data_IF_322293371772
#
_entry.id   IF_322293371772
#
_cell.length_a   1.000
_cell.length_b   1.000
_cell.length_c   1.000
_cell.angle_alpha   90.00
_cell.angle_beta   90.00
_cell.angle_gamma   90.00
#
_symmetry.space_group_name_H-M   'P 1'
#
loop_
_entity.id
_entity.type
_entity.pdbx_description
1 polymer ?
#
# COMPACT_ATOMS: atom_id res chain seq x y z
N UNK A 1 -22.40 -50.94 31.58
CA UNK A 1 -21.05 -50.56 31.79
C UNK A 1 -20.43 -49.15 30.26
N UNK A 2 -20.39 -48.13 31.11
CA UNK A 2 -19.60 -47.24 30.45
C UNK A 2 -18.11 -47.43 30.69
N UNK A 3 -17.67 -46.73 29.92
CA UNK A 3 -16.61 -45.04 30.08
C UNK A 3 -16.52 -44.43 28.55
N UNK A 4 -17.27 -43.18 29.10
CA UNK A 4 -16.49 -41.96 29.21
C UNK A 4 -15.10 -41.28 28.41
N UNK A 5 -15.04 -41.18 27.28
CA UNK A 5 -13.77 -40.27 27.05
C UNK A 5 -14.36 -38.90 26.32
N UNK A 6 -13.76 -37.78 27.15
CA UNK A 6 -13.97 -36.35 26.89
C UNK A 6 -13.52 -35.97 25.88
N UNK A 7 -13.77 -35.29 24.82
CA UNK A 7 -13.02 -34.33 23.60
C UNK A 7 -12.68 -32.88 23.91
N UNK A 8 -11.95 -32.48 24.29
CA UNK A 8 -11.83 -30.95 24.40
C UNK A 8 -11.58 -30.06 22.68
N UNK A 9 -12.53 -29.27 22.41
CA UNK A 9 -12.97 -28.57 21.62
C UNK A 9 -11.82 -27.68 21.94
N UNK A 10 -10.67 -27.65 21.27
CA UNK A 10 -10.28 -26.40 21.31
C UNK A 10 -10.38 -25.63 19.82
N UNK A 11 -11.43 -24.64 20.08
CA UNK A 11 -11.58 -23.63 19.00
C UNK A 11 -10.36 -23.00 18.55
N UNK A 12 -9.85 -23.71 17.41
CA UNK A 12 -8.93 -22.51 16.25
C UNK A 12 -10.43 -22.20 15.74
N UNK A 13 -9.51 -20.94 16.26
CA UNK A 13 -10.54 -19.54 15.09
C UNK A 13 -9.41 -19.51 13.78
N UNK A 14 -9.45 -20.03 13.07
CA UNK A 14 -8.81 -19.91 11.62
C UNK A 14 -9.84 -19.07 11.28
N UNK A 15 -9.43 -17.49 11.03
CA UNK A 15 -10.40 -16.21 10.40
C UNK A 15 -10.19 -17.05 8.70
N UNK A 16 -11.06 -16.25 7.90
CA UNK A 16 -11.08 -16.47 6.68
C UNK A 16 -9.68 -16.61 6.13
N UNK A 17 -9.27 -17.21 5.63
CA UNK A 17 -8.19 -17.40 4.66
C UNK A 17 -8.38 -17.46 3.31
N UNK A 18 -8.34 -16.53 2.74
CA UNK A 18 -8.80 -16.59 1.30
C UNK A 18 -8.27 -17.60 1.29
N UNK A 19 -8.62 -18.97 0.44
CA UNK A 19 -8.05 -20.62 -0.14
C UNK A 19 -7.54 -19.84 -1.69
N UNK A 20 -6.75 -19.52 -1.78
CA UNK A 20 -6.08 -19.60 -3.32
C UNK A 20 -5.92 -20.81 -3.30
N UNK A 21 -7.09 -21.10 -4.58
CA UNK A 21 -7.38 -22.58 -4.92
C UNK A 21 -6.30 -22.82 -6.04
N UNK A 22 -6.22 -24.32 -5.87
CA UNK A 22 -4.75 -24.39 -6.44
C UNK A 22 -5.22 -24.42 -7.92
N UNK A 23 -5.25 -23.59 -8.50
CA UNK A 23 -4.96 -23.63 -10.25
C UNK A 23 -3.46 -23.57 -10.00
N UNK A 24 -3.11 -24.39 -11.08
CA UNK A 24 -1.42 -24.40 -11.48
C UNK A 24 -1.17 -23.30 -12.96
N UNK A 25 -1.06 -22.18 -12.16
CA UNK A 25 -1.57 -20.56 -12.47
C UNK A 25 -1.47 -19.75 -11.82
N UNK A 26 -0.03 -19.30 -11.75
CA UNK A 26 0.41 -18.19 -11.38
C UNK A 26 0.86 -18.63 -9.49
N UNK A 27 1.63 -19.34 -8.93
CA UNK A 27 2.16 -19.78 -8.01
C UNK A 27 2.04 -18.10 -6.89
N UNK A 28 2.12 -17.86 -5.91
CA UNK A 28 1.99 -16.97 -4.74
C UNK A 28 2.73 -16.58 -4.94
N UNK A 29 3.21 -14.57 -5.27
CA UNK A 29 4.08 -14.21 -5.73
C UNK A 29 5.01 -14.14 -4.19
N UNK A 30 5.07 -14.55 -3.08
CA UNK A 30 5.90 -14.91 -2.22
C UNK A 30 6.07 -16.56 -2.52
N UNK A 31 6.74 -16.84 -3.01
CA UNK A 31 6.90 -18.86 -3.12
C UNK A 31 7.80 -18.93 -1.97
N UNK A 32 6.95 -19.66 -1.15
CA UNK A 32 7.48 -20.61 -0.51
C UNK A 32 9.34 -20.84 -0.78
N UNK A 33 9.96 -20.79 -0.05
CA UNK A 33 11.46 -21.44 -0.34
C UNK A 33 11.13 -22.78 1.15
N UNK A 34 11.12 -23.59 0.37
CA UNK A 34 10.61 -25.17 1.10
C UNK A 34 12.09 -25.46 1.98
N UNK A 35 11.74 -25.43 3.26
CA UNK A 35 12.92 -25.89 4.07
C UNK A 35 13.71 -24.72 4.81
N UNK A 36 13.29 -23.42 4.46
CA UNK A 36 13.95 -22.28 5.55
C UNK A 36 13.35 -22.01 6.88
N UNK A 37 13.67 -22.55 7.97
CA UNK A 37 13.76 -23.09 9.57
C UNK A 37 13.76 -21.23 9.73
N UNK A 38 13.91 -20.61 8.95
CA UNK A 38 13.23 -19.25 9.75
C UNK A 38 11.51 -18.47 9.55
N UNK A 39 11.21 -19.38 8.20
CA UNK A 39 9.97 -19.62 7.96
C UNK A 39 8.89 -20.69 8.50
N UNK A 40 9.08 -21.74 8.64
CA UNK A 40 8.67 -22.64 9.63
C UNK A 40 8.37 -21.97 10.61
N UNK A 41 9.29 -21.07 11.43
CA UNK A 41 8.76 -20.42 12.78
C UNK A 41 7.81 -19.11 12.50
N UNK A 42 7.56 -18.67 11.43
CA UNK A 42 6.65 -17.43 11.28
C UNK A 42 7.59 -16.08 11.34
N UNK A 43 8.77 -15.80 12.16
CA UNK A 43 9.12 -14.63 12.29
C UNK A 43 9.87 -13.34 11.16
N UNK A 44 10.16 -13.25 10.30
CA UNK A 44 10.41 -12.26 9.24
C UNK A 44 9.65 -11.62 8.23
N UNK A 45 9.14 -12.82 7.63
CA UNK A 45 7.73 -12.59 6.76
C UNK A 45 6.63 -12.08 6.79
N UNK A 46 6.13 -13.04 7.89
CA UNK A 46 4.79 -12.97 7.86
C UNK A 46 4.37 -11.49 8.81
N UNK A 47 5.28 -11.60 9.67
CA UNK A 47 5.30 -10.49 10.41
C UNK A 47 5.66 -8.97 9.77
N UNK A 48 6.61 -8.64 9.30
CA UNK A 48 7.05 -7.53 7.95
C UNK A 48 5.46 -7.01 7.51
N UNK A 49 4.78 -8.25 6.72
CA UNK A 49 3.78 -8.24 6.03
C UNK A 49 2.20 -8.24 6.88
N UNK A 50 2.53 -8.16 7.99
CA UNK A 50 1.24 -7.62 9.14
C UNK A 50 0.92 -6.42 9.76
N UNK A 51 1.84 -5.44 8.88
CA UNK A 51 1.65 -4.01 8.96
C UNK A 51 0.43 -3.21 8.36
N UNK A 52 0.16 -2.39 8.81
CA UNK A 52 -0.98 -1.33 7.94
C UNK A 52 -0.22 0.23 8.48
N UNK A 53 0.31 0.79 7.69
CA UNK A 53 1.22 2.37 7.83
C UNK A 53 0.16 3.30 7.17
N UNK A 54 0.08 4.39 8.68
CA UNK A 54 -1.49 5.22 8.02
C UNK A 54 -0.69 6.70 8.38
N UNK A 55 -0.81 7.62 7.22
CA UNK A 55 -0.24 9.23 7.39
C UNK A 55 -1.12 9.78 7.95
N UNK A 56 -0.58 10.45 9.47
CA UNK A 56 -1.20 11.42 10.62
C UNK A 56 -0.91 12.81 10.11
N UNK A 57 -2.23 13.22 8.85
CA UNK A 57 -1.36 14.03 8.29
C UNK A 57 -1.18 15.54 8.97
N UNK A 58 -2.16 15.76 10.20
CA UNK A 58 -2.16 16.73 11.08
C UNK A 58 -1.38 16.80 12.10
N UNK A 59 -0.62 16.18 12.34
CA UNK A 59 0.15 15.32 13.25
C UNK A 59 1.62 15.77 12.70
N UNK A 60 1.70 14.86 11.13
CA UNK A 60 3.10 15.14 10.62
C UNK A 60 3.48 14.02 11.31
N UNK A 61 2.85 12.63 10.87
CA UNK A 61 3.66 11.39 11.59
C UNK A 61 2.87 10.49 10.67
N UNK A 62 3.69 9.15 10.70
CA UNK A 62 2.67 7.98 10.41
C UNK A 62 2.66 6.81 11.28
N UNK A 63 1.46 6.20 11.08
CA UNK A 63 1.66 4.88 12.19
C UNK A 63 2.02 3.90 11.63
N UNK A 64 2.49 2.73 11.97
CA UNK A 64 2.37 1.59 12.27
C UNK A 64 1.47 0.64 13.36
N UNK A 65 0.64 -0.03 12.26
CA UNK A 65 -0.32 -1.10 12.77
C UNK A 65 -0.38 -2.40 12.50
N UNK A 66 -0.72 -3.47 13.64
CA UNK A 66 -0.34 -4.57 12.90
C UNK A 66 -1.86 -4.80 12.91
N UNK A 67 -2.18 -5.54 11.93
CA UNK A 67 -3.19 -5.68 10.97
C UNK A 67 -3.77 -6.89 11.90
N UNK A 68 -3.37 -8.04 12.24
CA UNK A 68 -4.07 -9.12 13.01
C UNK A 68 -4.38 -8.68 14.69
N UNK A 69 -3.63 -7.66 14.97
CA UNK A 69 -3.62 -7.60 16.96
C UNK A 69 -4.68 -6.18 16.65
N UNK A 70 -4.25 -5.10 15.78
CA UNK A 70 -5.39 -3.88 15.97
C UNK A 70 -4.61 -3.16 16.84
N UNK A 71 -3.00 -2.95 16.72
CA UNK A 71 -2.35 -2.04 17.89
C UNK A 71 -1.53 -1.82 16.93
N UNK A 72 -1.51 -0.36 17.29
CA UNK A 72 -0.59 0.26 16.91
C UNK A 72 1.44 0.13 17.78
N UNK A 73 2.06 -0.22 17.11
CA UNK A 73 3.70 -0.59 17.36
C UNK A 73 4.55 0.19 17.10
N UNK A 74 4.32 1.60 16.23
CA UNK A 74 5.28 2.69 16.26
C UNK A 74 4.29 3.61 15.78
N UNK A 75 4.86 5.05 15.81
CA UNK A 75 4.22 6.45 15.15
C UNK A 75 5.74 7.03 15.25
N UNK A 76 5.37 7.52 14.27
CA UNK A 76 7.51 7.77 13.83
C UNK A 76 6.99 9.68 13.04
N UNK A 77 7.76 10.35 13.34
CA UNK A 77 7.87 12.11 13.13
C UNK A 77 8.26 12.03 11.15
N UNK A 78 7.53 11.92 10.10
CA UNK A 78 7.94 11.52 8.49
C UNK A 78 8.76 13.00 8.16
N UNK A 79 8.94 14.00 8.65
CA UNK A 79 9.93 14.94 8.08
C UNK A 79 10.32 15.95 9.32
N UNK A 80 11.82 16.41 9.38
CA UNK A 80 12.58 17.15 10.20
C UNK A 80 11.70 18.58 11.06
N UNK A 81 10.76 19.27 10.25
CA UNK A 81 9.93 19.86 10.52
C UNK A 81 8.62 20.04 9.60
N UNK A 82 7.19 19.87 10.45
CA UNK A 82 6.33 20.19 9.62
C UNK A 82 5.64 19.60 8.74
N UNK A 83 6.07 18.26 8.69
CA UNK A 83 5.77 17.03 7.70
C UNK A 83 4.01 17.03 7.65
N UNK A 84 4.46 16.97 6.26
CA UNK A 84 2.64 17.23 5.87
C UNK A 84 2.35 15.24 4.77
N UNK A 85 3.08 14.22 5.84
CA UNK A 85 2.30 13.06 5.14
C UNK A 85 1.26 12.79 4.08
N UNK A 86 1.39 12.11 3.45
CA UNK A 86 -0.58 12.28 2.67
C UNK A 86 -0.18 10.75 2.15
N UNK A 87 1.11 10.13 1.41
CA UNK A 87 1.00 8.70 0.35
C UNK A 87 1.97 8.04 1.26
N UNK A 88 1.48 6.77 1.43
CA UNK A 88 2.73 5.58 1.35
C UNK A 88 2.82 4.97 0.42
N UNK A 89 3.82 3.97 0.14
CA UNK A 89 3.59 2.68 -0.29
C UNK A 89 4.84 1.97 0.11
N UNK A 90 4.28 0.70 0.93
CA UNK A 90 5.37 -0.34 1.52
C UNK A 90 5.60 -1.97 0.40
N UNK A 91 6.79 -1.56 0.76
CA UNK A 91 7.74 -3.13 0.02
C UNK A 91 7.41 -4.24 1.00
N UNK A 92 8.58 -5.50 -0.30
CA UNK A 92 7.92 -6.44 0.45
C UNK A 92 8.84 -6.91 1.78
N UNK A 93 9.52 -6.27 2.09
CA UNK A 93 10.17 -6.60 3.61
C UNK A 93 9.22 -5.64 4.47
N UNK A 94 7.90 -5.83 4.23
CA UNK A 94 6.92 -4.46 4.56
C UNK A 94 7.68 -3.07 5.27
N UNK A 95 8.42 -2.61 4.63
CA UNK A 95 9.12 -1.18 5.27
C UNK A 95 8.08 -0.43 4.20
N UNK A 96 7.69 1.01 4.79
CA UNK A 96 6.90 1.96 4.17
C UNK A 96 7.95 3.24 3.70
N UNK A 97 7.71 3.35 2.53
CA UNK A 97 8.05 4.89 2.52
C UNK A 97 6.66 5.90 2.52
N UNK A 98 7.37 6.99 2.64
CA UNK A 98 5.95 8.45 3.15
C UNK A 98 6.41 9.31 2.63
N UNK A 99 5.40 9.94 1.60
CA UNK A 99 5.91 11.52 0.63
C UNK A 99 5.00 12.93 1.50
N UNK A 100 5.43 13.37 1.76
CA UNK A 100 5.36 14.31 2.27
C UNK A 100 4.86 15.70 1.27
N UNK A 101 3.85 16.28 1.23
CA UNK A 101 2.94 17.03 0.51
C UNK A 101 3.84 18.65 0.37
N UNK A 102 4.40 18.54 1.09
CA UNK A 102 5.43 20.19 1.17
C UNK A 102 6.79 19.81 1.12
N UNK A 103 6.89 18.13 0.09
CA UNK A 103 8.13 18.09 0.11
C UNK A 103 8.84 17.33 0.96
N UNK A 104 9.81 16.03 0.70
CA UNK A 104 10.78 15.07 1.11
C UNK A 104 10.01 13.48 1.52
N UNK A 105 10.50 12.65 1.71
CA UNK A 105 10.15 11.72 1.71
C UNK A 105 11.34 10.86 2.55
N UNK A 106 10.88 9.91 3.22
CA UNK A 106 11.62 9.10 4.47
C UNK A 106 11.11 7.28 4.12
N UNK A 107 11.81 6.59 4.07
CA UNK A 107 11.65 4.93 4.94
C UNK A 107 11.96 4.91 6.14
N UNK A 108 10.65 3.97 6.65
CA UNK A 108 11.35 3.43 7.74
C UNK A 108 11.29 2.33 7.77
N UNK A 109 11.91 1.46 8.77
CA UNK A 109 11.53 -0.11 8.59
C UNK A 109 10.38 -0.52 9.50
N UNK A 110 10.40 -1.52 9.10
CA UNK A 110 8.83 -2.72 9.68
C UNK A 110 9.93 -3.43 11.46
N UNK A 111 10.75 -3.95 10.48
CA UNK A 111 11.20 -4.95 11.39
C UNK A 111 12.26 -3.73 12.79
N UNK A 112 12.08 -4.14 13.88
CA UNK A 112 13.17 -3.82 15.00
C UNK A 112 14.05 -4.15 14.62
N UNK A 113 14.58 -5.50 13.73
CA UNK A 113 15.65 -6.21 13.98
C UNK A 113 16.46 -5.33 12.86
N UNK A 114 15.86 -4.49 11.85
CA UNK A 114 16.52 -3.80 10.93
C UNK A 114 17.10 -2.38 11.49
N UNK A 115 16.38 -2.01 12.70
CA UNK A 115 16.39 -1.06 12.67
C UNK A 115 18.03 -0.40 13.18
N UNK A 116 18.87 0.61 12.86
CA UNK A 116 19.67 0.92 12.98
C UNK A 116 20.42 1.69 14.12
N UNK A 117 21.48 1.02 15.55
CA UNK A 117 21.72 2.05 16.19
C UNK A 117 22.65 2.90 15.82
N UNK A 118 22.31 4.50 16.28
CA UNK A 118 22.79 5.41 15.36
C UNK A 118 22.90 6.75 16.44
N UNK A 119 22.91 6.42 17.80
CA UNK A 119 23.09 7.34 18.76
C UNK A 119 24.21 7.59 19.72
N UNK A 120 24.60 5.77 20.08
CA UNK A 120 25.63 5.69 20.55
C UNK A 120 24.57 5.24 22.15
N UNK A 121 23.63 4.69 22.43
CA UNK A 121 22.97 4.18 23.47
C UNK A 121 22.53 3.26 23.35
N UNK A 122 23.27 2.02 24.08
CA UNK A 122 23.13 0.73 23.73
C UNK A 122 21.67 0.71 23.26
N UNK A 123 21.28 -0.43 22.62
CA UNK A 123 19.80 -0.75 22.21
C UNK A 123 19.20 0.13 21.33
N UNK A 124 18.16 -0.33 20.51
CA UNK A 124 17.32 0.52 19.83
C UNK A 124 16.36 1.43 20.42
N UNK A 125 16.37 2.62 20.19
CA UNK A 125 15.57 3.23 20.17
C UNK A 125 14.30 3.72 19.47
N UNK A 126 13.55 3.29 19.62
CA UNK A 126 12.17 3.42 18.81
C UNK A 126 10.93 3.54 19.55
N UNK A 127 10.27 4.27 18.54
CA UNK A 127 8.62 4.70 19.37
C UNK A 127 7.73 3.53 19.69
N UNK A 128 6.38 3.25 20.16
CA UNK A 128 5.75 2.49 20.14
C UNK A 128 4.28 2.61 20.17
N UNK A 129 4.25 3.69 19.84
CA UNK A 129 3.32 4.33 19.34
C UNK A 129 2.32 6.12 19.61
N UNK A 130 1.82 6.28 19.75
CA UNK A 130 1.39 7.72 20.31
C UNK A 130 2.09 8.27 21.40
N UNK A 131 1.71 7.47 22.58
CA UNK A 131 2.70 7.88 23.37
C UNK A 131 3.98 8.38 23.97
N UNK A 132 4.65 8.04 23.02
CA UNK A 132 5.90 7.93 23.28
C UNK A 132 7.31 7.97 21.58
N UNK A 133 5.82 9.02 20.91
CA UNK A 133 7.02 9.56 19.58
C UNK A 133 8.12 10.35 19.97
N UNK A 134 9.22 9.71 19.56
CA UNK A 134 10.47 9.83 19.43
C UNK A 134 10.72 11.63 18.82
N UNK A 135 11.26 12.76 18.77
CA UNK A 135 11.85 13.70 18.20
C UNK A 135 12.84 13.12 17.26
N UNK A 136 12.46 13.84 15.88
CA UNK A 136 13.11 13.69 14.81
C UNK A 136 14.71 13.72 14.90
N UNK A 137 14.95 12.41 13.91
CA UNK A 137 16.64 12.19 14.21
C UNK A 137 16.78 11.27 15.26
N UNK A 138 16.05 10.85 16.44
CA UNK A 138 15.91 10.01 17.44
C UNK A 138 15.44 8.79 16.95
N UNK A 139 14.73 8.44 16.41
CA UNK A 139 13.85 6.74 16.14
C UNK A 139 15.06 6.23 15.24
N UNK A 140 15.54 5.15 15.80
CA UNK A 140 16.28 4.25 15.09
C UNK A 140 15.77 3.60 14.37
N UNK A 141 14.39 3.28 13.59
CA UNK A 141 13.53 2.91 12.90
C UNK A 141 13.57 3.99 11.60
N UNK A 142 14.04 5.06 11.27
CA UNK A 142 14.06 5.85 10.61
C UNK A 142 15.25 5.48 9.59
N UNK A 143 14.88 4.55 8.41
CA UNK A 143 16.01 3.97 7.58
C UNK A 143 16.74 5.28 6.99
N UNK A 144 16.19 6.17 6.32
CA UNK A 144 16.60 7.21 5.80
C UNK A 144 15.52 8.15 5.19
N UNK A 145 16.12 9.55 4.97
CA UNK A 145 15.27 10.68 4.50
C UNK A 145 15.82 11.01 3.70
N UNK A 146 15.07 11.71 1.99
CA UNK A 146 15.17 12.62 0.99
C UNK A 146 14.70 13.94 1.06
N UNK A 147 15.32 14.88 1.23
CA UNK A 147 14.98 16.35 1.16
C UNK A 147 14.42 16.03 -0.29
N UNK A 148 13.35 16.81 -0.97
CA UNK A 148 12.94 17.23 -2.18
C UNK A 148 12.19 18.88 -1.61
N UNK A 149 13.07 19.76 -2.58
CA UNK A 149 12.25 20.71 -2.60
C UNK A 149 11.68 21.03 -3.94
N UNK A 150 10.55 20.65 -3.55
CA UNK A 150 9.23 21.24 -4.27
C UNK A 150 8.02 21.58 -3.47
N UNK A 151 6.95 22.26 -4.24
CA UNK A 151 5.92 22.85 -3.64
C UNK A 151 5.01 21.42 -4.04
N UNK A 152 5.15 20.42 -4.24
CA UNK A 152 4.13 18.91 -3.88
C UNK A 152 5.33 18.08 -4.31
N UNK A 153 4.79 17.02 -3.34
CA UNK A 153 5.57 15.54 -3.82
C UNK A 153 4.50 14.57 -2.87
N UNK A 154 3.90 13.60 -3.45
CA UNK A 154 2.56 12.91 -3.33
C UNK A 154 2.70 11.58 -3.71
N UNK A 155 3.44 10.94 -4.64
CA UNK A 155 3.31 9.88 -5.02
C UNK A 155 4.64 9.14 -4.13
N UNK A 156 4.39 7.78 -3.98
CA UNK A 156 4.99 6.63 -3.20
C UNK A 156 5.26 5.45 -4.00
N UNK A 157 6.20 4.61 -4.64
CA UNK A 157 5.84 3.67 -5.39
C UNK A 157 6.86 2.48 -5.31
N UNK A 158 6.82 1.65 -4.42
CA UNK A 158 8.12 1.10 -4.44
C UNK A 158 7.75 0.01 -5.93
N UNK A 159 9.05 -0.25 -6.39
CA UNK A 159 9.18 -1.72 -7.40
C UNK A 159 9.62 -2.74 -6.26
N UNK A 160 9.64 -3.85 -6.95
CA UNK A 160 9.67 -5.35 -5.98
C UNK A 160 10.89 -5.70 -5.96
N UNK A 161 12.07 -5.00 -6.91
CA UNK A 161 13.11 -5.48 -6.46
C UNK A 161 13.27 -7.02 -7.10
N UNK A 162 14.74 -7.35 -6.91
CA UNK A 162 14.81 -8.74 -7.66
C UNK A 162 14.82 -9.85 -6.45
N UNK A 163 13.81 -11.21 -6.81
CA UNK A 163 13.78 -11.97 -6.18
C UNK A 163 15.11 -13.25 -6.14
N UNK A 164 15.55 -13.56 -5.06
CA UNK A 164 16.59 -14.51 -4.61
C UNK A 164 16.11 -15.67 -4.11
N UNK A 165 15.87 -16.90 -4.88
CA UNK A 165 15.91 -17.86 -4.43
C UNK A 165 16.86 -18.26 -3.24
N UNK A 166 18.43 -18.15 -3.21
CA UNK A 166 19.20 -18.19 -2.20
C UNK A 166 19.02 -17.54 -1.05
N UNK A 167 18.15 -16.31 -1.04
CA UNK A 167 18.29 -15.40 -0.07
C UNK A 167 16.64 -15.73 0.66
N UNK A 168 15.21 -16.70 -0.19
CA UNK A 168 14.46 -16.50 0.14
C UNK A 168 13.81 -14.86 -0.09
N UNK A 169 13.98 -14.26 -0.64
CA UNK A 169 13.41 -12.57 -0.83
C UNK A 169 13.90 -11.98 -1.57
N UNK A 170 13.83 -10.70 -2.00
CA UNK A 170 13.54 -9.67 -2.52
C UNK A 170 14.67 -8.71 -2.47
N UNK A 171 15.56 -7.81 -2.93
CA UNK A 171 16.53 -7.07 -2.65
C UNK A 171 16.72 -6.36 -4.25
N UNK A 172 17.25 -4.88 -3.54
CA UNK A 172 17.75 -4.12 -4.97
C UNK A 172 16.29 -3.13 -5.47
N UNK A 173 15.09 -3.39 -4.83
CA UNK A 173 14.32 -2.66 -4.30
C UNK A 173 14.13 -0.76 -4.78
N UNK A 174 13.36 -0.46 -5.48
CA UNK A 174 13.75 1.16 -5.90
C UNK A 174 12.25 2.09 -5.26
N UNK A 175 12.55 3.11 -5.46
CA UNK A 175 11.14 3.89 -5.08
C UNK A 175 11.02 4.82 -5.89
N UNK A 176 9.39 5.16 -6.63
CA UNK A 176 9.59 5.60 -7.77
C UNK A 176 8.78 6.98 -6.55
N UNK A 177 8.89 8.16 -7.45
CA UNK A 177 8.38 9.67 -6.54
C UNK A 177 8.01 10.82 -7.84
N UNK A 178 7.24 11.86 -7.15
CA UNK A 178 6.94 12.65 -8.12
C UNK A 178 7.69 13.94 -7.66
N UNK A 179 8.34 15.00 -7.82
CA UNK A 179 8.19 16.43 -7.51
C UNK A 179 8.17 17.55 -8.20
N UNK A 180 7.32 18.61 -8.10
CA UNK A 180 6.35 18.73 -8.64
C UNK A 180 5.95 18.66 -10.41
N UNK A 181 6.99 18.76 -11.13
CA UNK A 181 6.91 18.33 -12.77
C UNK A 181 7.41 17.39 -12.95
N UNK A 182 8.13 16.84 -11.95
CA UNK A 182 9.06 15.74 -12.42
C UNK A 182 8.71 14.80 -11.31
N UNK A 183 9.17 13.27 -11.96
CA UNK A 183 9.22 11.65 -11.96
C UNK A 183 10.99 11.47 -11.38
N UNK A 184 10.47 10.85 -10.28
CA UNK A 184 12.32 10.80 -9.22
C UNK A 184 12.08 8.95 -9.06
N UNK A 185 13.40 8.64 -9.18
CA UNK A 185 13.72 7.29 -9.18
C UNK A 185 14.61 6.94 -8.03
N UNK A 186 14.60 6.59 -7.12
CA UNK A 186 15.07 6.19 -5.81
C UNK A 186 15.80 5.11 -5.26
N UNK A 187 17.15 4.97 -5.08
CA UNK A 187 17.75 4.25 -4.13
C UNK A 187 17.29 3.79 -2.88
N UNK A 188 16.16 2.30 -2.96
CA UNK A 188 15.58 2.01 -1.70
C UNK A 188 16.12 1.53 -0.53
N UNK A 189 17.60 1.42 -0.70
CA UNK A 189 18.37 1.29 0.70
C UNK A 189 19.08 2.69 1.19
N UNK A 190 19.38 3.66 0.06
CA UNK A 190 19.93 4.55 0.65
C UNK A 190 18.81 6.17 0.71
N UNK A 191 18.11 5.92 -0.48
CA UNK A 191 17.08 7.35 -0.21
C UNK A 191 17.81 7.95 -1.53
N UNK A 192 19.21 7.41 -2.06
CA UNK A 192 20.18 8.48 -2.85
C UNK A 192 18.88 8.55 -4.81
N UNK A 193 18.75 9.65 -5.66
CA UNK A 193 18.26 9.84 -6.56
C UNK A 193 19.05 9.24 -7.47
N UNK A 194 18.67 8.25 -8.13
CA UNK A 194 19.56 7.69 -9.12
C UNK A 194 19.07 7.93 -10.24
N UNK A 195 17.76 8.18 -10.74
CA UNK A 195 16.79 9.42 -11.80
C UNK A 195 15.70 10.06 -11.70
N UNK A 196 16.01 11.31 -12.13
CA UNK A 196 15.09 12.53 -12.79
C UNK A 196 14.58 12.11 -14.17
N UNK A 197 13.71 12.15 -13.87
CA UNK A 197 12.55 12.58 -15.74
C UNK A 197 11.58 13.74 -15.38
N UNK A 198 12.52 14.74 -16.10
CA UNK A 198 12.38 16.44 -15.40
C UNK A 198 11.05 16.58 -16.43
N UNK A 199 10.10 17.35 -16.27
CA UNK A 199 8.94 18.10 -16.79
C UNK A 199 7.87 17.01 -17.17
N UNK A 200 7.25 15.98 -17.19
CA UNK A 200 6.68 15.24 -17.73
C UNK A 200 4.88 15.48 -17.45
N UNK A 201 5.16 16.03 -15.90
CA UNK A 201 3.53 15.93 -15.56
C UNK A 201 3.60 17.72 -15.12
N UNK A 202 2.52 17.61 -14.39
CA UNK A 202 1.99 19.11 -14.34
C UNK A 202 0.94 18.98 -12.61
N UNK A 203 0.56 18.11 -12.21
CA UNK A 203 0.25 17.98 -10.67
C UNK A 203 0.21 16.39 -11.09
N UNK A 204 1.16 16.21 -9.96
CA UNK A 204 1.29 14.24 -9.59
C UNK A 204 0.54 13.69 -8.47
N UNK A 205 -0.97 13.40 -8.20
CA UNK A 205 -1.55 13.20 -7.00
C UNK A 205 -1.40 11.91 -6.89
N UNK A 206 -1.13 10.85 -7.37
CA UNK A 206 -0.79 9.30 -7.19
C UNK A 206 0.16 8.76 -7.97
N UNK A 207 0.69 7.69 -7.60
CA UNK A 207 1.16 6.49 -8.40
C UNK A 207 1.41 5.09 -7.78
N UNK A 208 1.67 4.75 -8.72
CA UNK A 208 1.90 3.17 -8.34
C UNK A 208 2.68 2.11 -9.08
N UNK A 209 3.69 1.12 -9.19
CA UNK A 209 4.69 0.60 -10.08
C UNK A 209 3.73 -0.85 -10.00
N UNK A 210 3.98 -1.56 -11.39
CA UNK A 210 3.69 -2.69 -11.61
C UNK A 210 4.09 -3.73 -11.65
N UNK A 211 4.14 -5.01 -12.02
CA UNK A 211 5.09 -5.94 -11.62
C UNK A 211 6.79 -6.14 -12.19
N UNK A 212 7.06 -5.01 -13.55
CA UNK A 212 7.74 -4.68 -14.37
C UNK A 212 8.53 -3.59 -13.66
N UNK A 213 8.08 -2.97 -12.49
CA UNK A 213 8.56 -2.29 -11.83
C UNK A 213 8.50 -0.54 -12.66
N UNK A 214 7.33 -0.81 -13.86
CA UNK A 214 7.33 0.81 -14.35
C UNK A 214 6.61 1.51 -13.10
N UNK A 215 6.84 2.86 -13.31
CA UNK A 215 5.64 3.53 -12.90
C UNK A 215 4.79 4.04 -13.99
N UNK A 216 3.53 3.93 -12.73
CA UNK A 216 2.35 4.30 -13.04
C UNK A 216 2.23 5.53 -12.51
N UNK A 217 1.71 6.94 -13.50
CA UNK A 217 1.37 8.33 -12.39
C UNK A 217 0.05 8.69 -12.65
N UNK A 218 -0.82 9.32 -11.80
CA UNK A 218 -1.93 10.33 -12.17
C UNK A 218 -1.52 11.49 -12.09
N UNK A 219 -1.09 12.24 -12.71
CA UNK A 219 -1.86 14.02 -13.13
C UNK A 219 -2.83 14.33 -13.19
N UNK A 220 -2.97 15.00 -12.15
CA UNK A 220 -4.45 15.74 -12.39
C UNK A 220 -4.33 17.41 -12.39
N UNK A 221 -3.19 17.83 -13.13
CA UNK A 221 -3.26 19.04 -13.64
C UNK A 221 -3.72 19.44 -14.84
N UNK A 222 -3.93 20.64 -15.75
CA UNK A 222 -4.93 20.47 -16.72
C UNK A 222 -5.67 19.74 -17.37
N UNK A 223 -5.35 19.33 -18.53
CA UNK A 223 -7.17 18.17 -18.70
C UNK A 223 -6.94 16.78 -17.69
N UNK A 224 -5.57 16.29 -17.29
CA UNK A 224 -5.52 15.06 -16.52
C UNK A 224 -4.98 13.91 -17.43
N UNK A 225 -3.95 13.42 -17.00
CA UNK A 225 -3.32 12.11 -17.70
C UNK A 225 -2.95 11.02 -17.03
N UNK A 226 -3.07 10.20 -17.61
CA UNK A 226 -2.85 9.08 -16.76
C UNK A 226 -1.02 9.01 -17.65
N UNK A 227 0.17 8.01 -17.06
CA UNK A 227 1.24 8.39 -17.34
C UNK A 227 1.44 7.35 -17.02
N UNK A 228 2.82 6.79 -17.68
CA UNK A 228 3.82 5.43 -17.62
C UNK A 228 5.02 5.76 -18.19
N UNK A 229 6.00 5.78 -16.84
CA UNK A 229 7.87 5.67 -17.10
C UNK A 229 8.25 4.83 -17.08
N UNK A 230 8.54 3.62 -18.36
CA UNK A 230 9.29 2.38 -18.59
C UNK A 230 10.71 2.80 -17.23
N UNK A 231 10.54 1.40 -16.49
CA UNK A 231 12.22 1.36 -15.72
C UNK A 231 12.84 1.33 -16.60
N UNK A 232 13.41 0.12 -17.67
CA UNK A 232 14.38 0.42 -17.85
C UNK A 232 14.85 1.20 -19.11
N UNK A 233 14.60 2.00 -19.88
CA UNK A 233 14.71 3.01 -20.67
C UNK A 233 14.40 4.57 -20.69
N UNK A 234 13.20 4.50 -19.51
CA UNK A 234 12.96 6.07 -18.63
C UNK A 234 12.14 6.55 -20.32
N UNK A 235 11.73 6.00 -20.76
CA UNK A 235 10.54 5.61 -21.90
C UNK A 235 8.79 6.05 -21.17
N UNK A 236 8.25 7.40 -21.79
CA UNK A 236 7.26 8.01 -21.11
C UNK A 236 6.07 7.93 -22.13
N UNK A 237 5.05 7.57 -21.83
CA UNK A 237 3.83 7.02 -22.41
C UNK A 237 2.38 7.99 -21.50
N UNK A 238 1.70 8.39 -22.03
CA UNK A 238 0.69 9.44 -21.66
C UNK A 238 -0.93 9.15 -22.41
N UNK A 239 -1.69 9.20 -21.64
CA UNK A 239 -3.29 8.68 -22.00
C UNK A 239 -4.00 9.80 -21.29
N UNK A 240 -5.04 10.10 -22.03
CA UNK A 240 -6.24 11.15 -21.30
C UNK A 240 -6.92 10.33 -20.36
N UNK A 241 -7.52 10.84 -19.58
CA UNK A 241 -7.59 9.93 -17.77
C UNK A 241 -9.30 9.80 -18.40
N UNK A 242 -9.43 8.39 -17.88
CA UNK A 242 -10.75 8.05 -18.36
C UNK A 242 -12.16 9.10 -17.60
N UNK A 243 -13.29 8.84 -17.76
CA UNK A 243 -14.85 9.65 -18.24
C UNK A 243 -14.95 10.03 -16.43
N UNK A 244 -14.52 9.30 -15.22
CA UNK A 244 -14.40 8.90 -13.79
C UNK A 244 -13.63 9.89 -13.08
N UNK A 245 -12.54 10.11 -14.47
CA UNK A 245 -11.18 10.91 -13.74
C UNK A 245 -10.13 10.19 -12.67
N UNK A 246 -9.41 10.85 -11.86
CA UNK A 246 -8.67 9.93 -11.00
C UNK A 246 -8.32 10.62 -9.93
N UNK A 247 -8.48 9.82 -8.30
CA UNK A 247 -7.82 11.01 -7.25
C UNK A 247 -7.10 9.79 -6.82
N UNK A 248 -7.02 8.57 -6.95
CA UNK A 248 -6.24 7.21 -6.53
C UNK A 248 -5.97 6.52 -7.36
N UNK A 249 -4.87 5.46 -7.65
CA UNK A 249 -4.31 5.00 -8.20
C UNK A 249 -3.91 3.49 -7.80
N UNK A 250 -3.74 2.28 -8.57
CA UNK A 250 -3.50 1.06 -7.92
C UNK A 250 -3.21 0.42 -9.42
N UNK A 251 -2.16 -0.79 -9.28
CA UNK A 251 -2.16 -1.53 -10.42
C UNK A 251 -2.60 -2.91 -10.01
N UNK A 252 -3.54 -3.39 -10.65
CA UNK A 252 -3.90 -4.87 -10.62
C UNK A 252 -3.44 -5.87 -11.86
N UNK A 253 -4.07 -7.76 -11.31
CA UNK A 253 -3.45 -8.16 -11.70
C UNK A 253 -3.64 -7.98 -13.53
N UNK A 254 -1.89 -8.46 -14.19
CA UNK A 254 -2.20 -8.65 -15.45
C UNK A 254 -1.38 -7.17 -15.36
N UNK A 255 -1.01 -6.21 -15.20
CA UNK A 255 -0.68 -5.23 -14.73
C UNK A 255 -1.27 -3.56 -15.48
N UNK A 256 -3.03 -4.09 -15.30
CA UNK A 256 -4.01 -3.08 -15.89
C UNK A 256 -4.02 -2.13 -14.55
N UNK A 257 -3.54 -0.79 -14.87
CA UNK A 257 -3.69 0.59 -14.21
C UNK A 257 -4.98 0.91 -14.22
N UNK A 258 -5.87 0.70 -12.54
CA UNK A 258 -7.17 1.38 -12.25
C UNK A 258 -7.08 3.03 -11.63
N UNK A 259 -7.71 3.60 -11.85
CA UNK A 259 -7.83 5.21 -11.11
C UNK A 259 -9.42 4.64 -11.00
N UNK A 260 -9.27 5.87 -9.66
CA UNK A 260 -10.61 5.87 -8.78
C UNK A 260 -10.61 6.97 -8.23
N UNK A 261 -11.95 7.73 -8.29
CA UNK A 261 -12.18 9.39 -7.94
C UNK A 261 -13.58 9.34 -7.60
N UNK A 262 -14.23 10.47 -8.05
CA UNK A 262 -15.73 11.23 -7.71
C UNK A 262 -16.93 10.96 -8.82
N UNK A 263 -17.28 9.16 -8.88
CA UNK A 263 -17.61 8.86 -9.22
C UNK A 263 -17.95 6.93 -9.41
N UNK A 264 -16.66 6.78 -9.05
CA UNK A 264 -16.46 5.26 -8.97
C UNK A 264 -15.17 4.76 -9.34
N UNK A 265 -14.83 3.87 -10.24
CA UNK A 265 -13.55 3.39 -10.61
C UNK A 265 -13.39 3.19 -12.48
N UNK A 266 -12.17 2.84 -12.35
CA UNK A 266 -11.94 2.99 -14.23
C UNK A 266 -10.94 1.79 -14.17
N UNK A 267 -10.71 1.42 -15.14
CA UNK A 267 -9.76 0.14 -15.21
C UNK A 267 -9.09 0.77 -17.00
N UNK A 268 -7.92 1.09 -17.50
CA UNK A 268 -7.73 1.28 -18.35
C UNK A 268 -7.10 -0.18 -19.34
N UNK A 269 -7.65 -0.34 -20.45
CA UNK A 269 -6.54 -1.45 -20.69
C UNK A 269 -5.84 -1.13 -21.59
N UNK A 270 -4.46 -1.51 -21.45
CA UNK A 270 -3.58 -1.28 -22.41
C UNK A 270 -3.17 -1.58 -24.10
N UNK A 271 -3.87 -2.73 -24.08
CA UNK A 271 -3.51 -2.78 -25.77
C UNK A 271 -4.71 -2.25 -26.43
N UNK A 272 -5.85 -2.10 -26.38
CA UNK A 272 -7.09 -1.24 -26.73
C UNK A 272 -6.88 0.49 -26.39
N UNK A 273 -5.93 1.27 -25.51
CA UNK A 273 -5.83 2.53 -24.95
C UNK A 273 -7.08 2.87 -24.46
N UNK A 274 -8.05 2.17 -23.86
CA UNK A 274 -9.49 2.63 -23.56
C UNK A 274 -10.09 2.13 -22.16
N UNK A 275 -10.41 3.08 -21.95
CA UNK A 275 -11.08 2.73 -20.46
C UNK A 275 -12.84 2.12 -20.40
N UNK A 276 -12.78 1.12 -19.12
CA UNK A 276 -13.63 0.79 -18.98
C UNK A 276 -14.13 1.44 -17.62
N UNK A 277 -15.67 1.63 -17.11
CA UNK A 277 -16.19 2.44 -16.45
C UNK A 277 -16.65 1.85 -15.30
N UNK A 278 -17.07 2.30 -14.29
CA UNK A 278 -18.35 2.13 -13.97
C UNK A 278 -18.40 3.17 -12.66
N UNK A 279 -19.84 3.91 -12.62
CA UNK A 279 -20.11 4.60 -11.53
C UNK A 279 -20.83 4.25 -10.73
N UNK A 280 -20.32 4.60 -9.16
CA UNK A 280 -20.91 4.60 -7.91
C UNK A 280 -19.70 5.19 -6.93
N UNK A 281 -20.44 6.80 -6.32
CA UNK A 281 -19.82 7.10 -4.97
C UNK A 281 -18.97 8.29 -4.95
N UNK A 282 -18.33 8.34 -4.05
CA UNK A 282 -17.62 9.55 -3.87
C UNK A 282 -15.96 9.73 -4.05
N UNK A 283 -15.18 10.51 -3.69
CA UNK A 283 -13.85 10.75 -3.85
C UNK A 283 -12.90 10.02 -2.72
N UNK A 284 -12.49 8.73 -2.98
CA UNK A 284 -11.47 8.06 -2.78
C UNK A 284 -10.29 6.91 -3.50
N UNK A 285 -9.98 6.48 -2.51
CA UNK A 285 -8.64 5.36 -2.66
C UNK A 285 -9.34 4.23 -3.46
N UNK A 286 -8.73 3.42 -4.20
CA UNK A 286 -9.11 2.16 -4.38
C UNK A 286 -7.91 0.99 -4.45
N UNK A 287 -7.97 -0.23 -4.05
CA UNK A 287 -7.42 -1.37 -4.01
C UNK A 287 -7.85 -2.68 -4.51
N UNK A 288 -6.98 -3.60 -5.50
CA UNK A 288 -7.46 -4.93 -5.29
C UNK A 288 -7.27 -5.99 -4.84
N UNK A 289 -8.13 -6.62 -4.60
CA UNK A 289 -7.68 -7.78 -4.08
C UNK A 289 -6.98 -8.85 -4.73
N UNK A 290 -6.06 -8.12 -5.76
CA UNK A 290 -4.66 -9.14 -6.46
C UNK A 290 -5.03 -10.18 -6.99
N UNK A 291 -6.80 -10.99 -7.09
CA UNK A 291 -7.19 -11.85 -7.65
C UNK A 291 -8.39 -11.06 -8.42
N UNK A 292 -9.76 -10.94 -7.91
CA UNK A 292 -11.25 -10.46 -8.99
C UNK A 292 -11.42 -9.04 -8.36
N UNK A 293 -11.12 -8.63 -7.43
CA UNK A 293 -12.25 -7.66 -6.52
C UNK A 293 -11.15 -6.58 -6.74
N UNK A 294 -11.75 -5.15 -7.04
CA UNK A 294 -11.27 -3.73 -6.81
C UNK A 294 -12.11 -3.54 -5.49
N UNK A 295 -11.47 -2.67 -4.79
CA UNK A 295 -12.55 -2.49 -4.13
C UNK A 295 -11.97 -0.67 -3.76
N UNK A 296 -13.49 0.03 -3.81
CA UNK A 296 -13.82 1.51 -3.28
C UNK A 296 -14.49 1.74 -2.32
N UNK A 297 -13.99 3.35 -1.84
CA UNK A 297 -15.21 4.01 -1.37
C UNK A 297 -16.08 4.75 -2.17
N UNK A 298 -17.58 4.65 -1.08
CA UNK A 298 -18.71 5.65 -2.19
C UNK A 298 -18.57 6.98 -1.89
N UNK A 299 -17.90 7.09 -0.83
CA UNK A 299 -18.00 8.71 -0.44
C UNK A 299 -19.41 8.87 1.16
N UNK A 300 -20.17 7.72 1.41
CA UNK A 300 -20.67 7.59 2.57
C UNK A 300 -20.30 6.32 3.25
N UNK A 301 -19.35 5.58 3.55
CA UNK A 301 -19.04 4.75 4.17
C UNK A 301 -19.42 3.59 3.73
N UNK A 302 -19.80 3.27 2.26
CA UNK A 302 -19.98 1.73 1.74
C UNK A 302 -18.54 1.26 1.39
N UNK A 303 -18.26 0.72 1.14
CA UNK A 303 -17.29 -0.28 0.99
C UNK A 303 -17.79 -1.37 -0.49
N UNK A 304 -17.33 -0.84 -1.42
CA UNK A 304 -18.01 -1.58 -2.99
C UNK A 304 -16.72 -2.43 -3.50
N UNK A 305 -16.73 -3.85 -3.40
CA UNK A 305 -16.27 -4.34 -3.97
C UNK A 305 -16.38 -4.96 -5.47
N UNK A 306 -16.28 -4.14 -6.66
CA UNK A 306 -16.11 -4.56 -8.02
C UNK A 306 -16.03 -5.69 -8.73
N UNK A 307 -16.13 -6.61 -9.23
CA UNK A 307 -15.52 -7.79 -9.89
C UNK A 307 -14.73 -7.31 -10.97
N UNK A 308 -13.31 -7.31 -11.16
CA UNK A 308 -12.23 -6.74 -12.11
C UNK A 308 -12.81 -7.00 -13.51
N UNK A 309 -13.04 -7.91 -14.17
CA UNK A 309 -13.34 -7.92 -15.31
C UNK A 309 -15.16 -7.60 -15.62
N UNK A 310 -16.21 -7.98 -14.75
CA UNK A 310 -17.62 -7.42 -15.22
C UNK A 310 -17.78 -6.02 -14.85
N UNK A 311 -16.76 -5.62 -14.06
CA UNK A 311 -16.96 -4.37 -13.36
C UNK A 311 -18.47 -3.92 -12.64
N UNK A 312 -19.24 -5.30 -12.39
CA UNK A 312 -20.45 -5.63 -11.20
C UNK A 312 -20.13 -5.64 -9.84
N UNK A 313 -20.95 -4.98 -9.29
CA UNK A 313 -20.61 -5.05 -7.62
C UNK A 313 -20.59 -6.65 -7.72
N UNK A 314 -19.57 -7.31 -6.42
CA UNK A 314 -19.98 -8.60 -6.05
C UNK A 314 -19.81 -8.62 -4.79
N UNK A 315 -19.39 -7.31 -3.80
CA UNK A 315 -19.27 -7.58 -1.95
C UNK A 315 -19.74 -6.00 -1.52
N UNK A 316 -19.70 -6.22 -0.49
CA UNK A 316 -20.01 -4.83 0.22
C UNK A 316 -19.94 -4.62 1.54
N UNK A 317 -19.44 -3.99 2.08
CA UNK A 317 -19.38 -3.83 3.51
C UNK A 317 -19.75 -2.15 3.98
N UNK A 318 -20.37 -1.86 4.99
CA UNK A 318 -20.48 -0.79 5.52
C UNK A 318 -19.71 -0.25 6.83
N UNK A 319 -19.19 0.82 6.59
CA UNK A 319 -18.57 1.41 7.83
C UNK A 319 -19.16 2.45 8.56
N UNK A 320 -18.66 2.76 9.76
CA UNK A 320 -19.83 3.57 10.28
C UNK A 320 -19.01 4.81 9.98
N UNK A 321 -18.35 5.32 9.33
CA UNK A 321 -18.48 6.73 8.62
C UNK A 321 -17.64 6.53 6.85
N UNK A 322 -17.69 7.70 6.48
CA UNK A 322 -17.05 8.06 5.16
C UNK A 322 -15.41 7.76 5.61
N UNK A 323 -14.62 6.84 4.66
CA UNK A 323 -13.62 6.54 4.33
C UNK A 323 -12.68 6.94 2.67
N UNK A 324 -11.85 7.59 3.15
CA UNK A 324 -10.90 7.88 1.79
C UNK A 324 -9.83 7.13 1.15
N UNK A 325 -8.99 6.16 2.39
CA UNK A 325 -8.31 5.60 1.96
C UNK A 325 -8.74 4.07 1.84
N UNK A 326 -8.23 3.32 0.90
CA UNK A 326 -8.54 2.06 0.83
C UNK A 326 -7.35 1.05 0.95
N UNK A 327 -7.62 -0.09 1.40
CA UNK A 327 -6.49 -0.84 0.94
C UNK A 327 -6.86 -2.31 1.66
N UNK A 328 -6.08 -3.55 0.98
CA UNK A 328 -6.02 -4.75 1.38
C UNK A 328 -5.06 -5.02 2.53
N UNK A 329 -5.22 -6.36 3.03
CA UNK A 329 -3.97 -6.75 4.04
C UNK A 329 -3.87 -8.53 3.11
N UNK A 330 -2.85 -8.57 3.94
CA UNK A 330 -2.68 -9.98 3.82
C UNK A 330 -2.94 -11.40 4.39
N UNK A 331 -4.26 -11.11 5.10
CA UNK A 331 -5.30 -11.92 5.85
C UNK A 331 -6.91 -11.65 5.15
N UNK A 332 -6.63 -10.61 3.74
CA UNK A 332 -7.63 -10.57 3.11
C UNK A 332 -8.51 -9.56 3.64
N UNK A 333 -8.35 -9.21 4.56
CA UNK A 333 -9.25 -7.42 5.15
C UNK A 333 -9.29 -6.72 3.90
N UNK A 334 -10.39 -5.86 4.59
CA UNK A 334 -10.15 -4.27 3.54
C UNK A 334 -10.36 -3.38 4.85
N UNK A 335 -9.29 -2.71 4.05
CA UNK A 335 -9.05 -1.33 5.07
C UNK A 335 -9.76 -0.76 4.95
N UNK A 336 -10.38 0.73 5.44
CA UNK A 336 -11.04 2.12 5.15
C UNK A 336 -10.48 2.65 6.04
N UNK A 337 -9.48 4.05 5.86
CA UNK A 337 -9.61 4.89 6.57
C UNK A 337 -9.53 6.45 6.37
N UNK A 338 -10.41 6.70 7.54
CA UNK A 338 -11.03 8.08 8.21
C UNK A 338 -10.14 8.90 7.06
N UNK A 339 -11.55 10.36 6.85
CA UNK A 339 -10.45 11.41 6.14
C UNK A 339 -10.68 12.51 7.07
N UNK A 340 -9.22 12.90 7.73
CA UNK A 340 -9.29 13.93 8.61
C UNK A 340 -9.70 13.59 10.17
N UNK A 341 -10.07 12.56 10.36
CA UNK A 341 -10.75 11.87 11.72
C UNK A 341 -9.43 10.96 12.12
N UNK A 342 -9.82 10.10 13.54
CA UNK A 342 -9.22 9.46 13.78
C UNK A 342 -9.35 7.99 13.62
N UNK A 343 -10.04 7.76 12.67
CA UNK A 343 -10.15 6.12 13.02
C UNK A 343 -9.47 5.51 10.98
N UNK A 344 -9.19 4.14 11.66
CA UNK A 344 -9.39 3.19 10.57
C UNK A 344 -10.09 2.18 10.51
N UNK A 345 -10.81 1.45 9.60
CA UNK A 345 -11.54 0.07 10.12
C UNK A 345 -11.00 -0.59 9.10
N UNK A 346 -10.63 -1.90 9.73
CA UNK A 346 -10.57 -3.18 9.16
C UNK A 346 -11.81 -4.22 8.98
N UNK A 347 -12.14 -4.73 7.71
CA UNK A 347 -13.61 -5.16 7.19
C UNK A 347 -13.64 -6.64 6.67
N UNK A 348 -14.14 -7.58 7.72
CA UNK A 348 -14.29 -8.49 6.84
C UNK A 348 -14.94 -8.69 5.30
N UNK A 349 -14.78 -8.94 4.20
CA UNK A 349 -15.15 -8.96 3.12
C UNK A 349 -16.60 -9.29 3.29
N UNK A 350 -16.49 -11.03 3.64
CA UNK A 350 -17.25 -11.87 3.37
C UNK A 350 -18.58 -12.52 5.23
N UNK A 351 -18.05 -11.38 6.10
CA UNK A 351 -19.13 -11.67 6.70
C UNK A 351 -19.52 -10.43 7.25
N UNK A 352 -18.40 -9.24 6.92
CA UNK A 352 -19.30 -8.28 7.04
C UNK A 352 -18.89 -7.25 8.32
N UNK A 353 -17.91 -8.30 8.91
CA UNK A 353 -17.79 -7.68 10.02
C UNK A 353 -16.57 -6.58 10.55
N UNK A 354 -16.84 -5.84 11.18
CA UNK A 354 -15.70 -4.41 11.42
C UNK A 354 -15.03 -4.28 12.36
N UNK A 355 -13.82 -4.00 12.30
CA UNK A 355 -12.95 -3.69 13.90
C UNK A 355 -12.41 -2.31 13.35
N UNK A 356 -12.41 -1.06 14.50
CA UNK A 356 -12.03 -0.13 14.86
C UNK A 356 -10.50 0.15 15.19
N UNK A 357 -9.58 1.31 14.66
CA UNK A 357 -8.83 1.81 15.29
C UNK A 357 -9.01 3.09 15.46
N UNK A 358 -9.07 3.73 17.01
CA UNK A 358 -9.29 5.07 16.58
C UNK A 358 -8.55 5.95 17.30
N UNK A 359 -6.86 5.95 17.60
CA UNK A 359 -5.60 6.38 17.74
C UNK A 359 -5.15 7.34 16.53
N UNK A 360 -5.26 7.64 15.37
CA UNK A 360 -5.18 8.57 14.55
C UNK A 360 -5.58 9.92 14.96
N UNK A 361 -4.47 11.02 14.06
CA UNK A 361 -4.72 12.21 13.84
C UNK A 361 -5.06 12.92 12.63
N UNK A 362 -6.14 12.97 12.31
CA UNK A 362 -6.08 13.80 11.31
C UNK A 362 -5.70 13.24 9.96
N UNK A 363 -6.31 11.77 9.92
CA UNK A 363 -5.26 10.77 8.97
C UNK A 363 -6.08 11.05 7.13
N UNK A 364 -5.09 10.87 6.83
CA UNK A 364 -5.31 11.72 4.96
C UNK A 364 -4.24 10.79 4.07
N UNK A 365 -4.71 9.58 3.89
CA UNK A 365 -4.02 8.31 3.25
C UNK A 365 -4.73 7.76 2.00
N UNK A 366 -4.20 7.14 0.84
CA UNK A 366 -4.91 6.30 -0.17
C UNK A 366 -4.20 5.74 -1.41
N UNK A 367 -3.16 5.77 -0.71
CA UNK A 367 -2.43 4.70 -1.60
C UNK A 367 -1.69 3.36 -1.05
N UNK A 368 -0.86 2.57 -1.09
CA UNK A 368 -0.63 0.99 -0.71
C UNK A 368 0.15 1.34 0.85
N UNK A 369 -0.92 0.74 1.47
CA UNK A 369 -0.68 0.89 3.04
C UNK A 369 -0.22 -0.29 3.65
N UNK A 370 -0.01 -0.88 2.94
CA UNK A 370 0.22 -2.85 3.61
C UNK A 370 1.41 -3.58 2.13
N UNK A 371 1.78 -3.06 1.19
CA UNK A 371 2.33 -3.40 0.60
C UNK A 371 1.92 -4.89 -0.24
N UNK A 372 0.67 -5.00 -0.16
CA UNK A 372 -0.60 -5.87 -0.85
C UNK A 372 -0.59 -5.87 -1.67
N UNK A 373 -0.87 -4.36 -2.66
CA UNK A 373 -0.86 -3.68 -4.07
C UNK A 373 0.39 -4.09 -4.78
N UNK A 374 1.13 -3.78 -4.54
CA UNK A 374 2.89 -4.03 -5.29
C UNK A 374 2.94 -5.80 -5.47
N UNK A 375 2.66 -6.74 -3.68
CA UNK A 375 2.75 -8.27 -4.19
C UNK A 375 2.10 -8.44 -5.16
N UNK A 376 0.75 -7.93 -5.03
CA UNK A 376 -0.41 -8.41 -6.13
C UNK A 376 -0.04 -8.21 -7.83
N UNK A 377 0.40 -6.88 -8.02
CA UNK A 377 0.53 -6.15 -9.48
C UNK A 377 2.02 -7.31 -9.77
N UNK A 378 2.41 -8.02 -9.53
CA UNK A 378 3.50 -9.10 -10.02
C UNK A 378 2.86 -10.49 -10.34
N UNK A 379 1.72 -10.55 -10.09
CA UNK A 379 0.83 -11.75 -10.44
C UNK A 379 0.97 -12.41 -11.85
N UNK A 380 1.57 -13.08 -12.65
CA UNK A 380 0.97 -13.92 -13.88
C UNK A 380 -0.49 -13.78 -14.02
N UNK A 381 -0.84 -13.23 -15.28
CA UNK A 381 -2.49 -13.15 -15.85
C UNK A 381 -3.10 -14.63 -15.41
N UNK A 382 -4.04 -14.99 -15.17
CA UNK A 382 -4.94 -16.12 -15.22
C UNK A 382 -4.85 -16.62 -16.61
N UNK A 383 -4.53 -17.89 -17.17
CA UNK A 383 -4.80 -18.63 -18.00
C UNK A 383 -5.81 -17.83 -18.66
N UNK A 384 -5.84 -17.79 -20.15
CA UNK A 384 -7.17 -17.78 -20.93
C UNK A 384 -7.83 -18.92 -21.34
N UNK A 385 -8.82 -19.34 -20.59
CA UNK A 385 -9.59 -20.44 -20.69
C UNK A 385 -10.17 -20.29 -21.70
#
# INVERSE_FOLDING_TARGET
HNPSGGGQDSSDHDGPKFDVGGGETGGPIYEPCEGDPKREGGARGELALSYIWIANTSQGTISKINTQTMVEEGRYIAKPLGGDPSRTSVNLHGDVAVANRNGGIAKFWANPEDCQESNGIPGIQTSSGTADILPWGEDECLAWYTELTCGSNRPAAWTRGDYSEATCGYSGAQLWTACDTDVLLLNGETGAIEQTIPGIGSFFYGGAADGEGNFWGLDTGGVGQLLRVDIDDFGVQTWPLGPIGGYGITVGPQGRPWTCGGGGVSRFNLDTETWDSVGAGGIGGCMTDGESVIWHSDGAGLLLGYDIETLQVVSQVQLPEYVHGVSVDFDGYVWGVGFTTTNAYRADPITGDVQTFDQLVGAYTYSDMTGFALNSAGSAPPPEG
#
